data_IF_799328604276
#
_entry.id   IF_799328604276
#
_cell.length_a   1.000
_cell.length_b   1.000
_cell.length_c   1.000
_cell.angle_alpha   90.00
_cell.angle_beta   90.00
_cell.angle_gamma   90.00
#
_symmetry.space_group_name_H-M   'P 1'
#
loop_
_entity.id
_entity.type
_entity.pdbx_description
1 polymer ?
#
# COMPACT_ATOMS: atom_id res chain seq x y z
N UNK A 1 -11.81 0.38 -18.60
CA UNK A 1 -10.27 -0.37 -19.20
C UNK A 1 -10.40 -1.53 -17.32
N UNK A 2 -9.78 -2.01 -17.32
CA UNK A 2 -9.59 -3.27 -16.44
C UNK A 2 -8.03 -3.26 -16.21
N UNK A 3 -7.74 -2.95 -14.79
CA UNK A 3 -6.48 -2.86 -14.43
C UNK A 3 -6.23 -3.20 -13.66
N UNK A 4 -5.08 -4.51 -12.68
CA UNK A 4 -4.72 -4.72 -11.87
C UNK A 4 -2.98 -3.56 -10.72
N UNK A 5 -3.68 -3.27 -9.83
CA UNK A 5 -2.35 -2.90 -9.14
C UNK A 5 -1.60 -3.61 -8.33
N UNK A 6 -0.84 -3.52 -8.13
CA UNK A 6 0.44 -4.24 -7.43
C UNK A 6 0.96 -3.09 -6.79
N UNK A 7 1.50 -3.17 -4.84
CA UNK A 7 1.58 -2.57 -4.43
C UNK A 7 2.91 -3.16 -3.22
N UNK A 8 4.23 -3.13 -3.49
CA UNK A 8 5.84 -3.44 -3.08
C UNK A 8 5.33 -3.05 -1.81
N UNK A 9 5.10 -3.67 -0.64
CA UNK A 9 5.53 -3.40 1.06
C UNK A 9 6.31 -4.02 1.64
N UNK A 10 7.70 -3.49 1.24
CA UNK A 10 8.66 -4.11 2.29
C UNK A 10 8.80 -3.66 3.71
N UNK A 11 8.93 -4.44 4.85
CA UNK A 11 9.09 -4.37 6.25
C UNK A 11 10.24 -3.47 6.38
N UNK A 12 11.17 -3.92 5.90
CA UNK A 12 12.77 -3.77 5.99
C UNK A 12 13.78 -2.47 5.69
N UNK A 13 12.70 -1.37 5.71
CA UNK A 13 13.03 0.13 5.11
C UNK A 13 13.50 0.63 6.72
N UNK A 14 14.88 1.00 5.69
CA UNK A 14 16.04 1.64 6.64
C UNK A 14 16.57 3.01 6.69
N UNK A 15 15.42 3.71 5.88
CA UNK A 15 15.28 5.24 6.54
C UNK A 15 14.41 5.48 7.34
N UNK A 16 12.89 4.39 7.37
CA UNK A 16 12.03 4.86 7.63
C UNK A 16 11.62 3.43 8.04
N UNK A 17 11.88 3.24 9.54
CA UNK A 17 11.75 1.53 9.93
C UNK A 17 10.32 0.89 9.94
N UNK A 18 9.65 0.01 9.19
CA UNK A 18 8.64 -0.49 9.47
C UNK A 18 7.51 0.34 8.81
N UNK A 19 7.90 1.25 7.54
CA UNK A 19 7.39 2.25 6.72
C UNK A 19 5.88 1.73 6.31
N UNK A 20 5.41 0.43 5.77
CA UNK A 20 4.29 -0.12 5.37
C UNK A 20 3.50 0.09 6.57
N UNK A 21 3.56 0.11 7.41
CA UNK A 21 2.81 0.11 8.78
C UNK A 21 2.64 1.36 9.62
N UNK A 22 3.54 2.15 9.26
CA UNK A 22 3.40 3.44 9.82
C UNK A 22 2.42 3.91 10.05
N UNK A 23 1.92 4.69 11.23
CA UNK A 23 0.35 5.25 11.43
C UNK A 23 0.68 6.46 10.73
N UNK A 24 0.21 6.88 10.03
CA UNK A 24 -0.21 8.31 9.06
C UNK A 24 -1.97 8.53 9.55
N UNK A 25 -2.43 9.34 10.32
CA UNK A 25 -3.29 9.73 10.54
C UNK A 25 -4.72 8.69 10.94
N UNK A 26 -4.48 7.46 12.04
CA UNK A 26 -5.30 6.83 12.89
C UNK A 26 -5.44 5.14 11.28
N UNK A 27 -4.50 5.48 10.03
CA UNK A 27 -4.26 4.45 9.08
C UNK A 27 -2.27 4.17 8.70
N UNK A 28 -2.25 2.80 8.75
CA UNK A 28 -0.93 2.14 8.08
C UNK A 28 -0.96 3.13 7.15
N UNK A 29 0.18 3.39 6.88
CA UNK A 29 0.70 3.78 5.36
C UNK A 29 0.24 3.08 4.26
N UNK A 30 0.20 1.76 4.31
CA UNK A 30 0.33 0.98 3.27
C UNK A 30 -1.37 0.80 2.59
N UNK A 31 -2.25 1.28 3.59
CA UNK A 31 -3.96 1.39 3.74
C UNK A 31 -4.12 2.24 2.77
N UNK A 32 -3.49 3.80 2.96
CA UNK A 32 -3.74 4.64 2.18
C UNK A 32 -3.74 4.59 0.72
N UNK A 33 -2.71 3.99 0.37
CA UNK A 33 -2.30 3.74 -1.28
C UNK A 33 -2.95 2.69 -1.58
N UNK A 34 -3.74 1.62 -0.97
CA UNK A 34 -4.89 0.39 -1.22
C UNK A 34 -6.28 1.17 -1.37
N UNK A 35 -6.81 1.89 -0.38
CA UNK A 35 -7.60 3.09 -0.57
C UNK A 35 -7.97 3.97 -2.30
N UNK A 36 -6.89 4.55 -2.40
CA UNK A 36 -6.47 4.98 -3.42
C UNK A 36 -6.76 4.09 -4.77
N UNK A 37 -5.98 3.09 -4.61
CA UNK A 37 -5.52 2.20 -5.92
C UNK A 37 -7.34 1.48 -5.97
N UNK A 38 -7.89 1.38 -5.05
CA UNK A 38 -9.74 1.14 -5.21
C UNK A 38 -10.31 2.25 -5.75
N UNK A 39 -10.32 3.36 -5.26
CA UNK A 39 -10.90 4.87 -5.84
C UNK A 39 -10.77 4.99 -7.38
N UNK A 40 -9.32 4.46 -7.16
CA UNK A 40 -9.01 4.68 -9.34
C UNK A 40 -9.48 3.49 -10.20
N UNK A 41 -10.58 2.64 -9.81
CA UNK A 41 -11.37 1.99 -10.45
C UNK A 41 -10.76 0.93 -10.63
N UNK A 42 -9.20 0.21 -9.25
CA UNK A 42 -8.74 -0.13 -10.05
C UNK A 42 -9.30 -2.03 -9.86
N UNK A 43 -9.66 -3.11 -10.44
CA UNK A 43 -10.20 -4.33 -10.18
C UNK A 43 -9.79 -5.08 -9.61
N UNK A 44 -8.14 -5.33 -9.01
CA UNK A 44 -7.63 -6.16 -8.23
C UNK A 44 -6.08 -5.19 -7.74
N UNK A 45 -5.86 -5.41 -6.51
CA UNK A 45 -4.96 -4.53 -6.00
C UNK A 45 -4.44 -5.65 -5.04
N UNK A 46 -3.11 -6.08 -5.12
CA UNK A 46 -2.21 -7.16 -4.32
C UNK A 46 -1.07 -6.03 -3.59
N UNK A 47 -1.19 -6.55 -2.66
CA UNK A 47 0.13 -5.90 -1.73
C UNK A 47 0.93 -7.05 -1.53
N UNK A 48 2.15 -6.91 -2.06
CA UNK A 48 3.20 -7.57 -2.42
C UNK A 48 4.40 -7.25 -1.53
N UNK A 49 4.56 -8.31 -0.24
CA UNK A 49 5.39 -8.21 0.85
C UNK A 49 6.81 -9.06 0.94
N UNK A 50 7.94 -9.22 1.10
CA UNK A 50 8.73 -9.89 1.77
C UNK A 50 8.33 -10.44 2.33
#
# INVERSE_FOLDING_TARGET
MSFTVVIPARYSSSRLPGKPLADIGGKPMVQWVYEQAMQAGADDVIIATD
#
